data_IF_160911881067
#
_entry.id   IF_160911881067
#
_cell.length_a   1.000
_cell.length_b   1.000
_cell.length_c   1.000
_cell.angle_alpha   90.00
_cell.angle_beta   90.00
_cell.angle_gamma   90.00
#
_symmetry.space_group_name_H-M   'P 1'
#
loop_
_entity.id
_entity.type
_entity.pdbx_description
1 polymer ?
#
# COMPACT_ATOMS: atom_id res chain seq x y z
N UNK A 1 34.89 -30.57 -9.17
CA UNK A 1 34.25 -29.92 -8.86
C UNK A 1 33.08 -30.71 -8.38
N UNK A 2 32.65 -30.22 -7.43
CA UNK A 2 32.18 -31.08 -6.37
C UNK A 2 30.58 -30.68 -6.39
N UNK A 3 29.70 -31.10 -6.78
CA UNK A 3 28.30 -31.21 -6.94
C UNK A 3 27.14 -30.99 -5.52
N UNK A 4 28.22 -30.66 -4.15
CA UNK A 4 27.14 -30.85 -3.37
C UNK A 4 26.93 -29.39 -2.82
N UNK A 5 27.63 -28.57 -3.46
CA UNK A 5 27.15 -27.26 -2.92
C UNK A 5 25.70 -26.55 -3.78
N UNK A 6 25.38 -27.12 -4.99
CA UNK A 6 24.24 -26.42 -5.83
C UNK A 6 22.89 -26.74 -4.94
N UNK A 7 22.89 -28.41 -4.39
CA UNK A 7 21.21 -28.49 -4.04
C UNK A 7 21.45 -27.81 -2.55
N UNK A 8 22.58 -27.76 -1.88
CA UNK A 8 22.42 -26.90 -0.18
C UNK A 8 22.62 -25.46 -0.45
N UNK A 9 22.69 -24.54 -1.73
CA UNK A 9 22.17 -23.64 -1.69
C UNK A 9 20.71 -23.51 -2.38
N UNK A 10 20.22 -24.54 -3.30
CA UNK A 10 18.90 -24.51 -3.56
C UNK A 10 18.00 -24.66 -2.31
N UNK A 11 18.41 -25.70 -1.14
CA UNK A 11 17.60 -26.00 0.33
C UNK A 11 17.76 -24.48 0.67
N UNK A 12 18.88 -23.60 0.93
CA UNK A 12 19.07 -22.49 1.67
C UNK A 12 17.78 -21.21 1.20
N UNK A 13 18.13 -21.63 -0.53
CA UNK A 13 17.10 -20.30 -0.86
C UNK A 13 15.51 -20.92 -0.59
N UNK A 14 15.21 -22.15 -0.54
CA UNK A 14 14.31 -22.44 -0.34
C UNK A 14 13.55 -22.38 1.38
N UNK A 15 14.89 -22.71 2.07
CA UNK A 15 14.96 -22.30 3.43
C UNK A 15 14.04 -20.93 3.77
N UNK A 16 15.04 -19.99 3.11
CA UNK A 16 14.81 -18.73 3.11
C UNK A 16 13.77 -17.74 3.05
N UNK A 17 13.25 -18.45 1.54
CA UNK A 17 11.82 -18.40 0.81
C UNK A 17 10.72 -19.19 1.52
N UNK A 18 10.87 -19.89 2.86
CA UNK A 18 10.21 -20.70 3.70
C UNK A 18 9.63 -19.69 5.08
N UNK A 19 10.61 -19.12 5.67
CA UNK A 19 10.45 -17.80 6.72
C UNK A 19 9.54 -16.80 5.96
N UNK A 20 9.37 -16.84 4.53
CA UNK A 20 8.01 -15.99 4.18
C UNK A 20 6.76 -16.58 4.25
N UNK A 21 6.44 -17.81 4.73
CA UNK A 21 5.44 -18.29 4.58
C UNK A 21 4.52 -18.21 5.89
N UNK A 22 4.02 -16.79 5.86
CA UNK A 22 2.85 -16.33 7.14
C UNK A 22 1.87 -16.66 6.78
N UNK A 23 1.05 -17.71 7.97
CA UNK A 23 -0.15 -18.17 7.65
C UNK A 23 -1.15 -17.58 7.62
N UNK A 24 -0.49 -16.31 8.38
CA UNK A 24 -1.97 -14.85 9.05
C UNK A 24 -2.32 -14.10 7.81
N UNK A 25 -1.82 -14.86 6.15
CA UNK A 25 -2.69 -13.75 5.62
C UNK A 25 -3.52 -14.19 4.71
N UNK A 26 -3.75 -16.06 4.95
CA UNK A 26 -5.22 -17.26 4.17
C UNK A 26 -6.12 -16.81 5.50
N UNK A 27 -5.64 -16.06 6.86
CA UNK A 27 -7.03 -15.86 7.33
C UNK A 27 -7.20 -14.55 7.36
N UNK A 28 -6.49 -14.23 6.76
CA UNK A 28 -6.85 -12.29 6.37
C UNK A 28 -7.45 -12.14 5.20
N UNK A 29 -6.92 -12.68 4.17
CA UNK A 29 -7.00 -12.30 2.49
C UNK A 29 -8.22 -13.18 1.82
N UNK A 30 -8.75 -12.98 0.85
CA UNK A 30 -9.61 -13.93 0.36
C UNK A 30 -8.82 -14.15 -1.05
N UNK A 31 -8.51 -15.03 -1.44
CA UNK A 31 -7.91 -15.44 -2.30
C UNK A 31 -8.99 -16.55 -3.32
N UNK A 32 -9.81 -16.50 -3.54
CA UNK A 32 -11.14 -17.40 -4.31
C UNK A 32 -11.14 -17.15 -5.28
N UNK A 33 -10.78 -15.48 -6.03
CA UNK A 33 -10.95 -14.86 -7.36
C UNK A 33 -9.56 -16.17 -7.93
N UNK A 34 -8.97 -16.20 -7.86
CA UNK A 34 -7.88 -16.83 -8.48
C UNK A 34 -7.93 -18.72 -8.58
N UNK A 35 -8.85 -19.12 -7.36
CA UNK A 35 -9.13 -20.26 -7.83
C UNK A 35 -10.07 -20.95 -8.44
N UNK A 36 -11.23 -19.44 -8.93
CA UNK A 36 -12.18 -19.72 -10.17
C UNK A 36 -11.64 -19.45 -11.61
N UNK A 37 -10.38 -19.27 -11.74
CA UNK A 37 -9.86 -19.03 -12.66
C UNK A 37 -9.79 -19.94 -13.76
N UNK A 38 -10.10 -20.31 -14.82
CA UNK A 38 -10.49 -21.63 -15.55
C UNK A 38 -8.80 -21.67 -16.52
N UNK A 39 -8.02 -21.91 -15.26
CA UNK A 39 -6.66 -22.42 -15.33
C UNK A 39 -5.99 -23.04 -14.76
N UNK A 40 -4.89 -24.11 -14.80
CA UNK A 40 -4.39 -25.36 -14.23
C UNK A 40 -4.29 -24.77 -12.58
N UNK A 41 -4.18 -25.84 -11.94
CA UNK A 41 -3.91 -25.65 -10.72
C UNK A 41 -2.79 -25.04 -10.24
N UNK A 42 -1.34 -25.67 -11.00
CA UNK A 42 -0.55 -24.67 -10.78
C UNK A 42 -0.08 -23.67 -10.77
N UNK A 43 -0.67 -23.05 -11.79
CA UNK A 43 -1.23 -21.26 -12.05
C UNK A 43 -2.20 -20.68 -11.15
N UNK A 44 -3.06 -21.43 -10.75
CA UNK A 44 -3.55 -20.85 -9.66
C UNK A 44 -2.99 -20.37 -8.46
N UNK A 45 -1.65 -21.44 -7.83
CA UNK A 45 -0.99 -21.36 -7.10
C UNK A 45 -0.14 -20.66 -6.94
N UNK A 46 0.69 -20.26 -7.97
CA UNK A 46 1.49 -19.25 -8.82
C UNK A 46 1.03 -17.94 -7.94
N UNK A 47 -0.15 -17.60 -9.16
CA UNK A 47 -0.76 -16.32 -8.92
C UNK A 47 -1.10 -15.95 -7.23
N UNK A 48 -1.44 -16.41 -6.59
CA UNK A 48 -1.86 -16.53 -4.95
C UNK A 48 -0.46 -16.42 -4.23
N UNK A 49 0.54 -17.25 -4.42
CA UNK A 49 2.38 -17.04 -4.29
C UNK A 49 2.92 -15.48 -4.42
N UNK A 50 2.53 -15.23 -6.17
CA UNK A 50 3.02 -13.96 -6.06
C UNK A 50 2.46 -12.91 -5.57
N UNK A 51 0.90 -12.83 -5.32
CA UNK A 51 0.33 -12.11 -4.73
C UNK A 51 0.52 -11.55 -3.36
N UNK A 52 0.83 -13.02 -2.95
CA UNK A 52 1.67 -12.79 -0.90
C UNK A 52 3.12 -12.44 -1.58
N UNK A 53 4.21 -12.34 -2.09
CA UNK A 53 5.36 -11.77 -2.31
C UNK A 53 4.63 -10.55 -2.43
N UNK A 54 4.02 -9.73 -3.46
CA UNK A 54 3.79 -8.76 -3.55
C UNK A 54 3.17 -7.97 -2.37
N UNK A 55 2.32 -8.04 -2.02
CA UNK A 55 1.29 -7.73 -0.54
C UNK A 55 2.36 -7.50 0.40
N UNK A 56 3.45 -8.46 0.86
CA UNK A 56 4.30 -8.31 1.86
C UNK A 56 5.26 -7.50 1.40
N UNK A 57 5.96 -7.02 0.30
CA UNK A 57 6.79 -5.92 0.03
C UNK A 57 6.12 -4.80 0.20
N UNK A 58 4.73 -4.46 -0.52
CA UNK A 58 4.03 -3.14 -0.26
C UNK A 58 3.84 -2.95 1.20
N UNK A 59 3.64 -3.89 2.31
CA UNK A 59 3.39 -3.20 3.34
C UNK A 59 4.41 -2.76 4.39
N UNK A 60 4.97 -3.99 3.81
CA UNK A 60 6.61 -3.61 5.08
C UNK A 60 7.06 -2.47 4.70
N UNK A 61 7.06 -2.28 3.15
CA UNK A 61 8.21 -0.76 2.87
C UNK A 61 7.50 0.50 3.50
N UNK A 62 5.92 0.55 3.11
CA UNK A 62 5.02 1.47 4.13
C UNK A 62 5.49 1.79 5.41
N UNK A 63 5.20 0.22 5.73
CA UNK A 63 5.70 0.66 7.60
C UNK A 63 6.88 0.88 7.75
N UNK A 64 7.80 0.41 7.32
CA UNK A 64 9.47 0.46 7.04
C UNK A 64 9.71 2.23 7.83
N UNK A 65 9.54 2.73 6.26
CA UNK A 65 9.21 4.30 5.45
C UNK A 65 8.86 5.16 6.53
N UNK A 66 7.31 4.79 7.50
CA UNK A 66 6.92 5.35 8.31
C UNK A 66 7.20 5.54 9.70
N UNK A 67 8.04 4.04 10.21
CA UNK A 67 8.81 4.23 11.38
C UNK A 67 10.16 5.42 10.81
N UNK A 68 11.10 5.19 9.92
CA UNK A 68 11.73 6.44 9.67
C UNK A 68 11.30 7.80 9.97
N UNK A 69 10.35 8.10 9.33
CA UNK A 69 9.96 9.42 9.25
C UNK A 69 9.47 9.65 10.77
N UNK A 70 8.81 8.93 11.16
CA UNK A 70 8.12 9.12 12.34
C UNK A 70 9.64 9.35 13.49
N UNK A 71 10.76 8.55 13.55
CA UNK A 71 11.64 8.89 14.23
C UNK A 71 12.49 9.84 13.88
N UNK A 72 12.60 10.45 12.86
CA UNK A 72 13.40 11.75 12.34
C UNK A 72 12.38 12.83 12.73
N UNK A 73 10.57 12.81 12.72
CA UNK A 73 9.99 13.92 12.93
C UNK A 73 9.77 13.75 14.65
N UNK A 74 9.98 13.08 15.40
CA UNK A 74 10.14 13.44 17.09
C UNK A 74 11.73 13.69 17.19
N UNK A 75 12.37 13.19 17.00
CA UNK A 75 13.90 13.79 17.02
C UNK A 75 14.06 15.37 16.14
N UNK A 76 13.44 15.95 15.62
CA UNK A 76 13.66 17.22 15.41
C UNK A 76 12.46 17.82 15.84
N UNK A 77 11.68 17.58 16.74
CA UNK A 77 10.50 18.41 16.46
C UNK A 77 10.51 18.46 18.44
N UNK A 78 11.35 17.99 18.95
CA UNK A 78 11.72 18.28 20.32
C UNK A 78 12.89 19.20 20.79
N UNK A 79 14.00 19.27 18.98
CA UNK A 79 15.26 20.15 20.28
C UNK A 79 15.23 21.61 19.36
N UNK A 80 13.87 22.29 19.63
CA UNK A 80 14.55 23.99 18.88
C UNK A 80 14.42 23.98 17.70
N UNK A 81 14.63 23.11 16.86
CA UNK A 81 15.31 22.78 15.68
C UNK A 81 14.46 23.86 14.80
N UNK A 82 15.20 24.90 14.08
CA UNK A 82 14.53 26.02 12.72
C UNK A 82 13.53 25.10 12.03
N UNK A 83 12.57 25.91 11.93
CA UNK A 83 11.53 25.74 11.26
C UNK A 83 11.76 25.58 10.06
N UNK A 84 11.39 24.25 9.01
CA UNK A 84 11.43 23.85 8.42
C UNK A 84 12.94 22.57 7.89
N UNK A 85 13.26 22.16 8.75
CA UNK A 85 14.67 21.09 8.73
C UNK A 85 14.19 19.73 8.09
N UNK A 86 12.83 19.36 9.14
CA UNK A 86 12.23 18.34 8.74
C UNK A 86 11.56 18.46 7.12
N UNK A 87 11.15 19.53 6.71
CA UNK A 87 10.93 19.93 5.32
C UNK A 87 11.85 19.54 4.40
N UNK A 88 13.51 20.02 4.85
CA UNK A 88 14.53 19.73 4.01
C UNK A 88 14.62 18.22 3.83
N UNK A 89 14.83 17.69 4.94
CA UNK A 89 14.94 16.21 5.31
C UNK A 89 13.89 15.49 3.91
N UNK A 90 12.22 15.71 4.07
CA UNK A 90 11.76 15.27 3.19
C UNK A 90 12.06 15.51 1.57
N UNK A 91 12.30 16.68 1.91
CA UNK A 91 12.85 17.28 0.25
C UNK A 91 14.07 16.58 -0.56
N UNK A 92 14.94 16.47 0.73
CA UNK A 92 15.91 15.86 -0.13
C UNK A 92 15.54 14.38 -0.50
N UNK A 93 14.95 13.53 0.06
CA UNK A 93 14.48 12.18 0.17
C UNK A 93 13.24 11.99 -0.82
N UNK A 94 12.69 13.41 -1.62
CA UNK A 94 11.39 13.66 -2.57
C UNK A 94 10.34 13.00 -2.11
N UNK A 95 10.54 13.14 -0.74
CA UNK A 95 8.65 12.67 -0.16
C UNK A 95 8.08 14.51 -0.13
N UNK A 96 6.92 14.01 -0.49
CA UNK A 96 6.15 15.10 0.51
C UNK A 96 5.20 15.17 0.93
N UNK A 97 5.10 16.30 2.11
CA UNK A 97 4.69 16.28 3.55
C UNK A 97 3.74 15.18 3.52
N UNK A 98 2.44 15.53 2.61
CA UNK A 98 1.01 14.52 2.92
C UNK A 98 1.43 13.24 2.86
N UNK A 99 2.53 12.84 2.04
CA UNK A 99 2.65 11.21 1.83
C UNK A 99 3.28 11.20 3.20
N UNK A 100 4.34 11.76 3.78
CA UNK A 100 4.85 11.96 4.79
C UNK A 100 4.45 11.70 6.46
N UNK A 101 3.27 12.74 5.89
CA UNK A 101 1.99 12.33 7.68
C UNK A 101 1.72 10.77 7.27
N UNK A 102 1.20 10.66 6.28
CA UNK A 102 0.51 9.38 6.04
C UNK A 102 0.79 8.49 6.42
N UNK A 103 2.55 8.37 6.25
CA UNK A 103 2.83 6.86 6.23
C UNK A 103 3.38 6.91 7.95
N UNK A 104 3.68 8.23 8.48
CA UNK A 104 3.76 8.08 9.79
C UNK A 104 2.64 7.59 10.70
N UNK A 105 1.22 7.83 10.31
CA UNK A 105 0.11 7.92 10.78
C UNK A 105 0.28 5.93 10.99
N UNK A 106 0.05 5.50 9.49
CA UNK A 106 -0.16 4.36 9.50
C UNK A 106 0.95 3.59 10.26
N UNK A 107 2.51 4.13 10.28
CA UNK A 107 3.35 3.31 10.97
C UNK A 107 2.75 3.36 12.68
N UNK A 108 2.59 4.60 13.07
CA UNK A 108 2.25 4.83 14.85
C UNK A 108 0.53 3.84 14.64
N UNK A 109 -0.43 3.78 13.54
CA UNK A 109 -1.15 2.64 14.00
C UNK A 109 -0.78 1.21 14.45
N UNK A 110 0.17 1.02 13.16
CA UNK A 110 0.31 -0.29 13.09
C UNK A 110 1.24 -0.85 14.48
N UNK A 111 1.98 0.41 15.12
CA UNK A 111 2.89 0.33 16.30
C UNK A 111 1.88 0.01 17.41
N UNK A 112 0.76 0.41 17.58
CA UNK A 112 -0.17 0.64 19.05
C UNK A 112 -1.14 -0.68 18.68
N UNK A 113 -1.21 -1.33 17.39
CA UNK A 113 -1.94 -2.31 17.02
C UNK A 113 -1.85 -4.13 17.85
N UNK A 114 -2.77 -4.06 18.52
CA UNK A 114 -2.36 -5.56 18.36
C UNK A 114 -2.11 -6.69 17.81
N UNK A 115 -1.10 -7.19 18.18
CA UNK A 115 -0.10 -8.70 17.23
C UNK A 115 -1.18 -8.83 16.18
N UNK A 116 -2.19 -9.61 16.37
CA UNK A 116 -3.44 -10.06 14.79
C UNK A 116 -4.34 -8.74 14.48
N UNK A 117 -3.91 -7.65 15.05
CA UNK A 117 -4.20 -6.25 13.69
C UNK A 117 -3.65 -6.02 12.89
N UNK A 118 -2.08 -5.87 13.41
CA UNK A 118 -1.07 -5.52 12.78
C UNK A 118 -1.46 -5.35 11.05
N UNK A 119 -1.21 -6.91 10.89
CA UNK A 119 -1.85 -6.73 9.11
C UNK A 119 -2.39 -6.54 8.35
N UNK A 120 -3.86 -6.31 9.51
CA UNK A 120 -5.14 -5.36 9.07
C UNK A 120 -4.81 -3.94 8.67
N UNK A 121 -4.46 -3.47 10.25
CA UNK A 121 -3.74 -2.24 9.70
C UNK A 121 -2.71 -1.56 9.06
N UNK A 122 -1.94 -2.72 8.60
CA UNK A 122 -0.86 -2.33 7.07
C UNK A 122 -1.78 -2.78 5.68
N UNK A 123 -2.38 -3.23 6.06
CA UNK A 123 -3.08 -3.47 4.53
C UNK A 123 -4.16 -2.21 3.95
N UNK A 124 -5.12 -1.09 5.17
CA UNK A 124 -5.65 -0.42 5.25
C UNK A 124 -5.46 0.71 3.95
N UNK A 125 -6.64 1.81 3.56
CA UNK A 125 -6.16 2.25 2.30
C UNK A 125 -5.96 3.73 3.39
N UNK A 126 -5.37 4.52 2.21
CA UNK A 126 -5.40 5.86 3.16
C UNK A 126 -6.48 6.46 3.73
N UNK A 127 -8.24 6.53 3.12
CA UNK A 127 -8.74 6.37 3.48
C UNK A 127 -9.19 6.40 5.38
N UNK A 128 -9.30 4.74 4.90
CA UNK A 128 -9.27 3.92 6.30
C UNK A 128 -8.32 4.25 7.50
N UNK A 129 -7.14 4.48 6.95
CA UNK A 129 -5.85 4.52 8.26
C UNK A 129 -6.27 6.13 8.04
N UNK A 130 -6.78 7.15 7.90
CA UNK A 130 -7.18 8.51 8.39
C UNK A 130 -8.68 8.30 9.03
N UNK A 131 -9.40 7.65 9.16
CA UNK A 131 -10.44 7.08 10.22
C UNK A 131 -9.98 6.61 11.32
N UNK A 132 -9.36 5.54 10.96
CA UNK A 132 -8.90 4.87 12.07
C UNK A 132 -7.92 5.67 13.62
N UNK A 133 -6.88 6.85 12.38
CA UNK A 133 -6.16 7.72 13.12
C UNK A 133 -7.06 8.54 13.86
N UNK A 134 -8.22 9.15 13.32
CA UNK A 134 -9.13 10.31 14.06
C UNK A 134 -10.09 9.26 15.38
N UNK A 135 -10.34 8.24 14.72
CA UNK A 135 -11.29 7.29 16.04
C UNK A 135 -10.63 5.94 16.17
N UNK A 136 -9.71 6.07 16.85
CA UNK A 136 -8.89 4.80 17.67
C UNK A 136 -9.50 3.44 18.19
N UNK A 137 -10.72 4.04 19.14
CA UNK A 137 -11.40 2.80 19.01
C UNK A 137 -12.00 2.05 18.10
N UNK A 138 -11.91 2.43 17.00
CA UNK A 138 -12.40 1.33 16.23
C UNK A 138 -11.24 0.17 16.06
N UNK A 139 -10.33 0.40 16.65
CA UNK A 139 -9.18 -0.99 16.60
C UNK A 139 -9.37 -1.85 17.37
N UNK A 140 -10.36 -1.55 18.90
CA UNK A 140 -11.04 -2.24 19.52
C UNK A 140 -11.53 -3.40 18.85
N UNK A 141 -12.04 -2.78 18.06
CA UNK A 141 -13.46 -4.09 17.12
C UNK A 141 -12.32 -4.99 16.58
N UNK A 142 -11.28 -4.95 15.98
CA UNK A 142 -10.21 -5.84 15.21
C UNK A 142 -10.15 -7.13 16.29
N UNK A 143 -11.04 -8.78 16.17
CA UNK A 143 -10.48 -9.68 17.17
C UNK A 143 -9.70 -10.25 16.53
N UNK A 144 -9.07 -11.16 17.22
CA UNK A 144 -8.12 -12.37 16.92
C UNK A 144 -9.41 -13.28 15.79
N UNK A 145 -8.78 -13.50 14.36
CA UNK A 145 -8.71 -13.96 13.47
C UNK A 145 -10.20 -13.38 12.46
N UNK A 146 -10.48 -12.11 12.63
CA UNK A 146 -11.12 -11.38 11.83
C UNK A 146 -10.63 -11.53 10.33
N UNK A 147 -11.39 -10.84 9.40
CA UNK A 147 -10.99 -10.88 7.79
C UNK A 147 -10.56 -9.01 7.39
N UNK A 148 -10.05 -8.87 6.61
CA UNK A 148 -10.08 -7.71 6.08
C UNK A 148 -11.15 -7.24 5.96
N UNK A 149 -12.03 -7.89 5.15
CA UNK A 149 -13.14 -7.24 4.60
C UNK A 149 -14.30 -7.29 5.85
N UNK A 150 -14.11 -8.02 6.85
CA UNK A 150 -15.15 -7.55 7.88
C UNK A 150 -14.32 -6.42 8.88
N UNK A 151 -13.32 -6.24 8.58
CA UNK A 151 -12.55 -5.10 9.69
C UNK A 151 -13.13 -3.63 8.43
N UNK A 152 -12.91 -3.89 7.39
CA UNK A 152 -13.56 -3.02 6.28
C UNK A 152 -14.86 -2.44 6.62
N UNK A 153 -15.68 -3.13 7.57
CA UNK A 153 -16.99 -2.76 7.82
C UNK A 153 -17.17 -1.91 8.28
N UNK A 154 -16.42 -1.43 9.22
CA UNK A 154 -15.94 -0.70 10.61
C UNK A 154 -15.62 0.92 10.53
N UNK A 155 -15.08 0.92 8.86
CA UNK A 155 -15.02 2.13 8.11
C UNK A 155 -16.17 2.84 7.20
N UNK A 156 -17.41 1.87 6.88
CA UNK A 156 -18.20 2.27 5.78
C UNK A 156 -19.47 3.07 6.71
N UNK A 157 -19.44 3.40 8.23
CA UNK A 157 -20.67 4.07 9.01
C UNK A 157 -19.98 5.67 8.46
N UNK A 158 -21.11 6.31 7.88
CA UNK A 158 -21.26 7.94 7.63
C UNK A 158 -20.91 8.03 6.09
N UNK A 159 -21.69 7.40 5.38
CA UNK A 159 -22.05 7.30 4.11
C UNK A 159 -23.48 8.27 4.32
N UNK A 160 -23.21 9.68 4.25
CA UNK A 160 -24.69 10.06 4.75
C UNK A 160 -24.89 10.58 3.00
N UNK A 161 -25.93 9.77 2.46
CA UNK A 161 -26.87 10.03 1.37
C UNK A 161 -27.22 11.50 1.20
N UNK A 162 -26.08 11.79 0.21
CA UNK A 162 -26.30 13.70 -0.31
C UNK A 162 -27.06 13.09 -1.56
N UNK A 163 -28.22 13.06 -0.81
CA UNK A 163 -29.54 13.17 -2.05
C UNK A 163 -29.68 13.82 -2.95
N UNK A 164 -27.90 14.56 -3.71
CA UNK A 164 -28.03 15.81 -4.93
C UNK A 164 -28.53 15.20 -6.16
N UNK A 165 -29.48 15.12 -6.57
CA UNK A 165 -30.26 15.48 -7.72
C UNK A 165 -29.57 14.94 -9.24
N UNK A 166 -29.73 13.80 -9.79
CA UNK A 166 -29.99 13.62 -11.16
C UNK A 166 -28.99 14.85 -11.68
N UNK A 167 -28.09 14.59 -12.57
CA UNK A 167 -27.27 14.57 -14.03
C UNK A 167 -26.74 13.38 -14.24
N UNK A 168 -27.72 13.09 -15.14
CA UNK A 168 -27.08 11.42 -16.15
C UNK A 168 -25.40 12.32 -16.87
N UNK A 169 -24.84 11.46 -16.51
CA UNK A 169 -23.73 11.22 -17.91
C UNK A 169 -22.79 9.52 -17.26
N UNK A 170 -23.28 8.78 -18.43
CA UNK A 170 -22.49 7.69 -18.13
C UNK A 170 -21.29 7.62 -18.66
N UNK A 171 -20.93 6.10 -18.01
CA UNK A 171 -20.10 5.37 -18.15
C UNK A 171 -19.02 6.41 -18.51
N UNK A 172 -17.40 6.52 -16.95
CA UNK A 172 -16.36 5.82 -17.47
C UNK A 172 -15.72 5.84 -15.66
N UNK A 173 -15.92 5.68 -14.84
CA UNK A 173 -15.36 5.74 -13.53
C UNK A 173 -14.31 4.85 -13.80
N UNK A 174 -13.44 5.24 -14.12
CA UNK A 174 -11.70 4.26 -13.47
C UNK A 174 -11.68 4.51 -12.21
N UNK A 175 -12.24 4.12 -11.41
CA UNK A 175 -11.42 4.10 -10.05
C UNK A 175 -10.08 3.75 -10.00
N UNK A 176 -9.65 5.34 -9.85
CA UNK A 176 -8.12 4.79 -9.95
C UNK A 176 -7.53 3.91 -8.68
N UNK A 177 -7.21 2.78 -9.02
CA UNK A 177 -7.18 1.61 -8.22
C UNK A 177 -5.98 2.40 -7.51
N UNK A 178 -5.78 2.61 -6.08
CA UNK A 178 -4.50 3.24 -5.39
C UNK A 178 -3.74 1.82 -4.81
N UNK A 179 -3.17 1.64 -6.35
CA UNK A 179 -1.64 0.68 -5.98
C UNK A 179 -1.06 1.21 -5.54
N UNK A 180 -0.36 0.64 -4.48
CA UNK A 180 0.81 1.23 -4.13
C UNK A 180 1.78 0.89 -4.67
N UNK A 181 2.91 2.19 -4.91
CA UNK A 181 4.21 1.96 -5.66
C UNK A 181 4.19 1.84 -7.14
N UNK A 182 4.40 3.51 -7.32
CA UNK A 182 5.11 3.72 -8.68
C UNK A 182 6.22 4.99 -8.32
N UNK A 183 6.61 3.83 -7.07
CA UNK A 183 7.65 5.12 -6.10
C UNK A 183 8.58 5.31 -7.10
N UNK A 184 9.02 5.64 -8.10
CA UNK A 184 9.96 6.52 -9.10
C UNK A 184 9.61 7.75 -9.85
N UNK A 185 8.30 7.54 -10.18
CA UNK A 185 7.11 8.90 -10.65
C UNK A 185 6.50 9.36 -10.48
N UNK A 186 6.25 9.08 -8.90
CA UNK A 186 5.12 9.45 -8.56
C UNK A 186 5.48 10.53 -6.54
N UNK A 187 5.99 11.66 -7.39
CA UNK A 187 5.65 12.75 -6.16
C UNK A 187 5.27 14.37 -6.93
N UNK A 188 6.44 14.52 -7.67
CA UNK A 188 6.81 15.75 -8.58
C UNK A 188 5.74 15.85 -9.89
N UNK A 189 5.57 14.66 -10.46
CA UNK A 189 4.35 14.35 -11.56
C UNK A 189 3.04 14.58 -11.52
N UNK A 190 2.94 14.43 -10.47
CA UNK A 190 1.54 13.80 -9.89
C UNK A 190 0.61 14.89 -9.65
N UNK A 191 1.50 16.13 -8.76
CA UNK A 191 0.87 17.49 -8.52
C UNK A 191 0.54 18.15 -9.51
N UNK A 192 2.12 18.07 -10.60
CA UNK A 192 1.46 18.87 -11.86
C UNK A 192 0.38 18.49 -12.67
N UNK A 193 0.28 16.90 -12.85
CA UNK A 193 -1.05 16.64 -13.54
C UNK A 193 -2.03 16.54 -12.84
N UNK A 194 -1.88 16.66 -11.54
CA UNK A 194 -3.58 17.12 -11.06
C UNK A 194 -3.82 18.89 -11.59
N UNK A 195 -2.89 19.55 -11.42
CA UNK A 195 -3.12 20.98 -11.41
C UNK A 195 -2.94 21.47 -13.25
N UNK A 196 -3.05 20.44 -14.12
CA UNK A 196 -3.44 20.36 -15.57
C UNK A 196 -4.98 20.96 -15.75
N UNK A 197 -5.25 21.40 -16.78
CA UNK A 197 -6.26 21.04 -17.40
C UNK A 197 -7.21 19.72 -17.82
N UNK A 198 -8.35 19.10 -17.56
CA UNK A 198 -8.44 17.15 -17.88
C UNK A 198 -7.75 17.13 -19.46
N UNK A 199 -7.69 18.07 -20.55
CA UNK A 199 -7.58 17.82 -21.92
C UNK A 199 -5.92 17.30 -21.71
N UNK A 200 -5.29 17.85 -20.85
CA UNK A 200 -3.91 17.68 -20.95
C UNK A 200 -3.51 16.61 -20.02
N UNK A 201 -4.39 16.66 -19.31
CA UNK A 201 -4.12 15.33 -18.25
C UNK A 201 -4.29 13.87 -18.96
N UNK A 202 -4.92 14.07 -19.83
CA UNK A 202 -5.34 12.67 -21.05
C UNK A 202 -4.34 12.84 -22.16
N UNK A 203 -3.74 14.02 -22.02
CA UNK A 203 -2.33 13.71 -23.21
C UNK A 203 -1.36 13.08 -22.52
N UNK A 204 -0.91 13.76 -21.47
CA UNK A 204 0.29 13.53 -20.62
C UNK A 204 0.25 11.47 -20.14
N UNK A 205 -1.22 11.27 -19.38
CA UNK A 205 -1.07 10.26 -19.85
C UNK A 205 -0.78 9.46 -20.81
N UNK A 206 -1.36 9.12 -22.58
CA UNK A 206 -0.90 8.97 -23.38
C UNK A 206 0.42 9.15 -24.08
N UNK A 207 0.98 9.91 -23.27
CA UNK A 207 2.38 10.37 -23.49
C UNK A 207 3.34 9.38 -22.71
N UNK A 208 2.76 8.81 -21.46
CA UNK A 208 3.47 8.09 -20.51
C UNK A 208 3.32 6.21 -20.61
N UNK A 209 2.24 6.66 -21.48
CA UNK A 209 1.76 5.05 -21.75
C UNK A 209 2.57 4.30 -23.86
N UNK A 210 3.09 5.58 -24.02
CA UNK A 210 4.05 5.17 -25.48
C UNK A 210 5.41 5.03 -24.28
N UNK A 211 5.85 6.20 -23.58
CA UNK A 211 7.22 5.93 -23.12
C UNK A 211 7.85 4.48 -22.44
N UNK A 212 6.14 4.10 -22.33
CA UNK A 212 6.61 3.07 -21.57
C UNK A 212 6.50 1.64 -22.52
N UNK A 213 5.98 1.90 -23.22
CA UNK A 213 6.48 0.93 -25.13
C UNK A 213 7.27 0.72 -25.03
N UNK A 214 8.05 1.93 -25.19
CA UNK A 214 9.62 2.21 -26.10
C UNK A 214 10.12 1.72 -24.95
N UNK A 215 10.57 2.08 -23.34
CA UNK A 215 11.00 1.54 -22.70
C UNK A 215 11.13 -0.21 -22.33
N UNK A 216 10.26 -0.66 -22.70
CA UNK A 216 10.12 -1.75 -22.31
C UNK A 216 9.65 -3.04 -23.22
N UNK A 217 9.52 -2.69 -24.02
CA UNK A 217 9.12 -2.94 -26.13
C UNK A 217 10.42 -3.16 -26.84
N UNK A 218 11.26 -2.90 -26.23
CA UNK A 218 13.06 -2.50 -27.08
C UNK A 218 13.63 -3.48 -26.85
#
# INVERSE_FOLDING_TARGET
MNPTNRLDNLLKERKESQEGKNPKYEIILNFSPFQELSVDNYLKNYLIDKSKELINLQVNDAIKIGKILEEVSQELGKKGSPEGIYGNFLKYNGINSKTALRLRKRYILFSEAPEHAKIIVSLLTVREIEELDKKRELLDKFYPGITLEEAKTFFKGEIKEIENKKEKDEENGKEIADIGIYSFLQTSLQDDLISLPEKKQKQVAKLLEKLEKLVYEG
#
